data_IF_511321923095
#
_entry.id   IF_511321923095
#
_cell.length_a   1.000
_cell.length_b   1.000
_cell.length_c   1.000
_cell.angle_alpha   90.00
_cell.angle_beta   90.00
_cell.angle_gamma   90.00
#
_symmetry.space_group_name_H-M   'P 1'
#
loop_
_entity.id
_entity.type
_entity.pdbx_description
1 polymer ?
#
# COMPACT_ATOMS: atom_id res chain seq x y z
N UNK A 1 17.07 19.45 51.03
CA UNK A 1 17.54 18.02 49.96
C UNK A 1 16.98 17.77 48.73
N UNK A 2 16.87 17.97 47.64
CA UNK A 2 16.22 18.07 46.41
C UNK A 2 16.50 16.48 46.12
N UNK A 3 15.43 15.12 45.87
CA UNK A 3 16.21 14.27 44.85
C UNK A 3 16.16 14.12 43.50
N UNK A 4 17.00 14.43 43.13
CA UNK A 4 17.20 14.57 41.53
C UNK A 4 16.53 13.15 41.16
N UNK A 5 15.68 13.33 40.68
CA UNK A 5 14.83 12.37 39.67
C UNK A 5 15.46 11.92 38.59
N UNK A 6 16.22 10.44 38.54
CA UNK A 6 16.68 9.78 37.58
C UNK A 6 15.99 9.76 36.42
N UNK A 7 16.69 10.30 35.33
CA UNK A 7 16.03 10.39 33.92
C UNK A 7 16.00 8.79 33.27
N UNK A 8 14.58 8.53 33.64
CA UNK A 8 14.41 7.09 33.49
C UNK A 8 13.71 7.70 31.63
N UNK A 9 14.69 7.03 30.74
CA UNK A 9 14.23 6.90 29.74
C UNK A 9 13.26 5.91 28.88
N UNK A 10 12.69 5.02 29.82
CA UNK A 10 11.70 4.08 29.81
C UNK A 10 10.25 4.98 30.16
N UNK A 11 9.44 4.07 29.41
CA UNK A 11 8.20 4.61 29.24
C UNK A 11 7.09 3.31 30.51
N UNK A 12 6.61 4.32 31.01
CA UNK A 12 5.96 3.58 32.51
C UNK A 12 4.34 2.46 31.56
N UNK A 13 4.36 1.12 32.27
CA UNK A 13 3.04 0.86 31.64
C UNK A 13 1.94 1.67 31.07
N UNK A 14 1.82 2.58 31.85
CA UNK A 14 0.55 3.77 31.65
C UNK A 14 0.83 4.58 30.56
N UNK A 15 2.22 5.25 30.41
CA UNK A 15 2.59 5.84 29.21
C UNK A 15 2.54 4.94 28.21
N UNK A 16 2.71 3.74 27.84
CA UNK A 16 3.08 2.44 26.62
C UNK A 16 1.35 2.39 26.31
N UNK A 17 0.52 2.40 27.44
CA UNK A 17 -1.03 1.74 26.87
C UNK A 17 -1.50 3.09 26.44
N UNK A 18 -1.26 4.60 26.56
CA UNK A 18 -1.49 5.79 25.96
C UNK A 18 -1.42 5.93 24.79
N UNK A 19 0.05 5.37 24.58
CA UNK A 19 1.03 6.02 23.31
C UNK A 19 0.49 5.20 22.56
N UNK A 20 -0.52 3.58 22.77
CA UNK A 20 -0.53 2.11 22.07
C UNK A 20 -1.94 2.73 21.40
N UNK A 21 -3.05 3.80 22.16
CA UNK A 21 -4.34 3.99 21.97
C UNK A 21 -4.37 4.74 21.08
N UNK A 22 -3.06 6.14 21.41
CA UNK A 22 -3.15 6.79 20.28
C UNK A 22 -2.78 6.62 19.17
N UNK A 23 -2.11 6.02 18.92
CA UNK A 23 -1.62 5.15 17.69
C UNK A 23 -2.69 4.24 16.64
N UNK A 24 -3.34 3.35 18.00
CA UNK A 24 -4.44 2.30 17.09
C UNK A 24 -5.26 2.98 16.65
N UNK A 25 -5.39 4.50 17.30
CA UNK A 25 -6.84 5.53 16.83
C UNK A 25 -6.20 6.42 15.16
N UNK A 26 -5.25 6.90 15.35
CA UNK A 26 -4.24 7.37 14.26
C UNK A 26 -4.71 6.58 13.30
N UNK A 27 -4.38 4.92 13.40
CA UNK A 27 -4.29 4.20 12.13
C UNK A 27 -5.86 3.93 12.31
N UNK A 28 -6.69 3.66 12.68
CA UNK A 28 -8.31 3.07 12.69
C UNK A 28 -8.91 4.00 12.21
N UNK A 29 -8.76 5.56 12.20
CA UNK A 29 -9.63 6.52 11.55
C UNK A 29 -9.26 7.65 11.42
N UNK A 30 -7.59 7.29 10.68
CA UNK A 30 -6.92 8.95 9.99
C UNK A 30 -6.77 10.18 11.13
N UNK A 31 -7.02 10.40 12.08
CA UNK A 31 -6.82 11.18 13.26
C UNK A 31 -6.74 11.00 14.30
N UNK A 32 -5.85 11.92 15.04
CA UNK A 32 -5.71 11.46 16.43
C UNK A 32 -6.63 11.78 17.68
N UNK A 33 -6.65 10.78 18.77
CA UNK A 33 -7.89 10.70 20.06
C UNK A 33 -8.19 12.29 20.74
N UNK A 34 -8.96 12.27 20.71
CA UNK A 34 -9.68 13.61 21.96
C UNK A 34 -8.89 12.92 23.65
N UNK A 35 -8.65 14.17 24.17
CA UNK A 35 -8.12 13.75 25.63
C UNK A 35 -9.23 12.99 26.48
N UNK A 36 -10.65 13.28 26.21
CA UNK A 36 -11.43 12.63 26.35
C UNK A 36 -11.42 10.97 26.08
N UNK A 37 -11.46 10.43 25.06
CA UNK A 37 -10.85 9.04 24.24
C UNK A 37 -10.26 8.66 25.11
N UNK A 38 -8.51 8.97 25.15
CA UNK A 38 -7.97 8.65 25.38
C UNK A 38 -8.42 8.33 27.56
N UNK A 39 -8.89 9.05 28.26
CA UNK A 39 -9.08 8.65 29.50
C UNK A 39 -10.22 7.87 29.55
N UNK A 40 -10.90 7.51 28.27
CA UNK A 40 -11.89 6.41 28.51
C UNK A 40 -11.25 5.03 28.21
N UNK A 41 -10.30 5.11 27.13
CA UNK A 41 -9.80 3.98 26.77
C UNK A 41 -8.90 3.41 28.02
N UNK A 42 -8.00 4.21 28.44
CA UNK A 42 -7.27 3.77 30.10
C UNK A 42 -7.65 3.65 31.18
N UNK A 43 -9.13 3.89 31.75
CA UNK A 43 -9.25 3.77 32.59
C UNK A 43 -9.05 4.48 33.68
N UNK A 44 -8.76 6.25 32.85
CA UNK A 44 -8.91 7.35 34.03
C UNK A 44 -10.13 8.35 34.30
N UNK A 45 -10.01 8.59 35.29
CA UNK A 45 -10.96 9.85 35.66
C UNK A 45 -10.62 10.69 35.51
N UNK A 46 -9.73 11.25 35.60
CA UNK A 46 -9.42 13.36 35.14
C UNK A 46 -8.52 12.91 33.77
N UNK A 47 -9.20 14.19 33.09
CA UNK A 47 -8.67 14.59 32.23
C UNK A 47 -6.83 15.37 32.09
N UNK A 48 -6.93 15.96 33.34
CA UNK A 48 -5.68 16.86 34.30
C UNK A 48 -4.57 15.70 34.11
N UNK A 49 -5.10 14.07 34.11
CA UNK A 49 -3.94 12.81 34.51
C UNK A 49 -3.45 12.59 33.45
N UNK A 50 -4.56 12.47 32.39
CA UNK A 50 -4.18 12.19 30.87
C UNK A 50 -3.15 13.44 30.20
N UNK A 51 -3.37 14.60 30.57
CA UNK A 51 -2.74 16.04 30.18
C UNK A 51 -1.36 15.53 30.78
N UNK A 52 -0.71 15.37 32.32
CA UNK A 52 0.30 15.04 32.99
C UNK A 52 1.03 13.82 31.91
N UNK A 53 0.43 12.94 31.38
CA UNK A 53 1.35 11.69 30.73
C UNK A 53 1.36 12.19 29.55
N UNK A 54 0.45 13.46 29.02
CA UNK A 54 0.57 13.36 27.28
C UNK A 54 1.78 14.57 27.28
N UNK A 55 1.85 15.50 28.57
CA UNK A 55 3.13 15.89 28.82
C UNK A 55 4.54 15.83 28.72
N UNK A 56 4.57 14.42 29.48
CA UNK A 56 5.56 13.42 29.67
C UNK A 56 5.88 12.88 28.70
N UNK A 57 5.39 12.47 27.56
CA UNK A 57 4.81 11.77 26.22
C UNK A 57 5.79 13.08 25.08
N UNK A 58 5.71 14.04 25.56
CA UNK A 58 5.72 15.03 24.66
C UNK A 58 7.65 15.91 25.24
N UNK A 59 7.98 15.58 26.58
CA UNK A 59 9.34 16.13 27.19
C UNK A 59 10.40 14.85 26.72
N UNK A 60 9.57 13.38 26.59
CA UNK A 60 10.29 12.37 25.72
C UNK A 60 10.33 12.31 24.55
N UNK A 61 9.91 13.04 23.82
CA UNK A 61 10.19 13.55 22.51
C UNK A 61 9.37 12.24 21.38
N UNK A 62 8.31 11.49 22.02
CA UNK A 62 7.91 10.62 21.50
C UNK A 62 6.64 10.79 21.06
N UNK A 63 5.73 11.93 21.41
CA UNK A 63 4.41 12.92 20.74
C UNK A 63 5.28 14.44 20.32
N UNK A 64 4.29 14.69 19.74
CA UNK A 64 4.68 16.09 19.41
C UNK A 64 3.03 16.96 19.80
N UNK A 65 2.58 18.18 20.13
CA UNK A 65 1.51 18.86 19.94
C UNK A 65 1.51 20.09 19.44
N UNK A 66 0.45 20.27 18.90
CA UNK A 66 0.20 21.30 18.22
C UNK A 66 -0.93 22.47 18.76
N UNK A 67 -0.31 23.49 19.47
CA UNK A 67 -0.78 24.29 20.75
C UNK A 67 -1.97 24.54 19.71
N UNK A 68 -2.18 24.89 18.34
CA UNK A 68 -3.48 25.39 17.61
C UNK A 68 -4.96 24.54 17.69
N UNK A 69 -4.73 23.50 18.00
CA UNK A 69 -5.77 22.77 17.26
C UNK A 69 -5.84 21.44 18.75
N UNK A 70 -7.06 21.15 18.93
CA UNK A 70 -7.43 20.40 20.35
C UNK A 70 -7.09 18.44 19.79
N UNK A 71 -6.84 18.35 18.54
CA UNK A 71 -6.60 17.19 17.60
C UNK A 71 -5.25 16.96 17.94
N UNK A 72 -4.01 17.63 17.81
CA UNK A 72 -3.02 18.06 17.14
C UNK A 72 -2.09 17.01 18.12
N UNK A 73 -2.42 15.98 18.21
CA UNK A 73 -1.22 14.77 18.42
C UNK A 73 -0.63 14.12 17.45
N UNK A 74 0.84 14.50 17.30
CA UNK A 74 1.40 13.84 16.39
C UNK A 74 2.49 13.07 17.40
N UNK A 75 2.28 11.22 16.76
CA UNK A 75 3.16 10.99 17.39
C UNK A 75 4.85 10.42 16.35
N UNK A 76 5.67 11.22 17.22
CA UNK A 76 7.18 11.28 16.38
C UNK A 76 7.65 9.85 17.31
N UNK A 77 7.19 9.21 15.77
CA UNK A 77 7.63 7.38 16.00
C UNK A 77 8.45 7.01 14.41
N UNK A 78 10.09 6.61 14.81
CA UNK A 78 11.10 6.49 14.07
C UNK A 78 10.32 4.83 13.19
N UNK A 79 9.27 4.64 13.93
CA UNK A 79 8.90 2.89 13.54
C UNK A 79 7.06 3.37 13.30
N UNK A 80 6.48 4.19 12.60
CA UNK A 80 5.56 4.55 12.05
C UNK A 80 5.06 3.54 11.35
N UNK A 81 6.28 3.01 10.53
CA UNK A 81 5.87 1.88 9.47
C UNK A 81 5.83 0.29 10.23
N UNK A 82 5.95 0.41 11.20
CA UNK A 82 5.17 -0.78 11.92
C UNK A 82 3.71 -1.03 11.79
N UNK A 83 2.80 0.34 11.73
CA UNK A 83 1.34 0.10 12.26
C UNK A 83 1.28 0.79 10.75
N UNK A 84 1.94 0.73 9.45
CA UNK A 84 0.83 0.95 8.27
C UNK A 84 0.11 -0.32 7.84
N UNK A 85 -1.19 -0.06 7.48
CA UNK A 85 -1.62 -0.87 6.65
C UNK A 85 -1.30 -1.65 5.66
N UNK A 86 -1.27 -3.03 5.57
CA UNK A 86 -0.53 -3.94 4.81
C UNK A 86 -1.88 -4.72 4.21
N UNK A 87 -1.82 -4.46 2.90
CA UNK A 87 -2.86 -5.28 2.31
C UNK A 87 -2.59 -6.27 1.49
N UNK A 88 -3.37 -7.86 1.56
CA UNK A 88 -2.82 -8.79 1.33
C UNK A 88 -3.10 -8.77 -0.30
N UNK A 89 -1.99 -8.93 -1.27
CA UNK A 89 -2.49 -8.95 -2.53
C UNK A 89 -2.05 -10.37 -3.36
N UNK A 90 -2.84 -11.02 -4.22
CA UNK A 90 -3.34 -11.79 -4.18
C UNK A 90 -2.17 -12.51 -5.27
N UNK A 91 -1.06 -13.23 -5.50
CA UNK A 91 0.14 -13.27 -6.74
C UNK A 91 -0.92 -14.11 -7.72
N UNK A 92 -0.68 -13.77 -8.93
CA UNK A 92 -1.33 -14.67 -9.88
C UNK A 92 -0.49 -15.20 -11.03
N UNK A 93 -0.57 -16.83 -11.42
CA UNK A 93 0.33 -17.82 -11.79
C UNK A 93 0.10 -17.09 -13.39
N UNK A 94 -0.70 -17.19 -14.15
CA UNK A 94 -1.32 -17.03 -15.40
C UNK A 94 -2.52 -16.60 -15.25
N UNK A 95 -2.80 -15.42 -16.47
CA UNK A 95 -4.27 -14.80 -16.43
C UNK A 95 -5.23 -15.02 -18.17
N UNK A 96 -6.16 -15.90 -17.60
CA UNK A 96 -6.69 -16.55 -18.97
C UNK A 96 -7.70 -15.60 -19.04
N UNK A 97 -8.84 -16.07 -20.48
CA UNK A 97 -9.86 -15.54 -21.11
C UNK A 97 -10.45 -16.59 -20.51
N UNK A 98 -12.21 -15.97 -19.64
CA UNK A 98 -13.71 -16.24 -19.46
C UNK A 98 -13.00 -16.21 -17.84
N UNK A 99 -12.02 -16.35 -17.04
CA UNK A 99 -11.97 -16.88 -15.79
C UNK A 99 -12.00 -15.57 -14.85
N UNK A 100 -12.55 -15.69 -14.21
CA UNK A 100 -11.99 -14.24 -12.58
C UNK A 100 -10.60 -14.09 -12.43
N UNK A 101 -9.90 -13.05 -12.15
CA UNK A 101 -8.69 -12.62 -11.93
C UNK A 101 -7.88 -13.29 -10.67
N UNK A 102 -8.56 -13.30 -9.96
CA UNK A 102 -8.65 -13.51 -8.63
C UNK A 102 -9.29 -14.75 -8.15
N UNK A 103 -10.10 -15.77 -8.67
CA UNK A 103 -10.21 -16.86 -8.39
C UNK A 103 -9.04 -18.26 -7.46
N UNK A 104 -9.68 -18.37 -6.74
CA UNK A 104 -9.21 -19.43 -5.52
C UNK A 104 -8.10 -19.98 -6.18
N UNK A 105 -8.34 -20.63 -7.11
CA UNK A 105 -7.08 -21.86 -8.21
C UNK A 105 -6.15 -21.24 -9.17
N UNK A 106 -6.38 -19.54 -8.96
CA UNK A 106 -5.22 -19.12 -9.83
C UNK A 106 -4.74 -18.15 -9.12
N UNK A 107 -4.63 -17.99 -7.34
CA UNK A 107 -3.59 -17.31 -6.45
C UNK A 107 -2.83 -18.35 -5.93
N UNK A 108 -1.07 -18.33 -6.42
CA UNK A 108 -0.34 -19.19 -6.14
C UNK A 108 0.23 -18.37 -4.55
N UNK A 109 -0.12 -17.51 -4.33
CA UNK A 109 0.18 -16.91 -2.65
C UNK A 109 -0.39 -15.62 -2.71
N UNK A 110 -0.23 -15.27 -1.13
CA UNK A 110 -0.26 -13.62 -1.44
C UNK A 110 0.63 -13.21 -0.42
N UNK A 111 1.10 -11.81 -1.31
CA UNK A 111 2.23 -11.39 -0.43
C UNK A 111 2.22 -10.02 -0.30
N UNK A 112 1.90 -9.39 0.95
CA UNK A 112 1.29 -8.05 1.78
C UNK A 112 2.48 -6.89 1.49
N UNK A 113 1.70 -5.97 0.77
CA UNK A 113 2.31 -4.56 0.85
C UNK A 113 1.31 -3.73 1.32
N UNK A 114 2.31 -2.74 1.46
CA UNK A 114 1.74 -1.09 2.04
C UNK A 114 1.03 -0.55 1.44
N UNK A 115 -0.44 -0.34 2.18
CA UNK A 115 -1.58 0.37 1.71
C UNK A 115 -1.00 1.33 0.75
N UNK A 116 0.25 2.22 1.05
CA UNK A 116 0.31 3.79 0.45
C UNK A 116 1.07 3.21 -1.40
N UNK A 117 1.57 1.83 -1.46
CA UNK A 117 2.65 1.21 -2.92
C UNK A 117 1.29 0.98 -3.99
N UNK A 118 -0.12 0.52 -3.08
CA UNK A 118 -1.61 0.07 -3.83
C UNK A 118 -2.50 1.31 -4.64
N UNK A 119 -2.14 2.43 -3.68
CA UNK A 119 -3.19 3.35 -4.14
C UNK A 119 -4.26 3.31 -3.34
N UNK A 120 -5.27 3.99 -3.86
CA UNK A 120 -6.79 4.05 -2.92
C UNK A 120 -7.76 2.79 -3.82
N UNK A 121 -7.16 2.03 -4.93
CA UNK A 121 -7.66 1.00 -5.44
C UNK A 121 -7.53 -0.21 -4.91
N UNK A 122 -9.01 -0.78 -4.25
CA UNK A 122 -8.42 -2.13 -3.41
C UNK A 122 -8.41 -3.30 -4.42
N UNK A 123 -8.77 -3.71 -5.70
CA UNK A 123 -8.35 -4.42 -6.41
C UNK A 123 -7.28 -4.24 -7.25
N UNK A 124 -5.83 -4.55 -6.46
CA UNK A 124 -5.13 -5.03 -7.45
C UNK A 124 -4.42 -6.74 -6.85
N UNK A 125 -3.44 -7.03 -7.85
CA UNK A 125 -2.77 -8.13 -7.77
C UNK A 125 -1.54 -8.29 -8.20
N UNK A 126 -0.74 -9.22 -8.24
CA UNK A 126 0.67 -9.36 -8.64
C UNK A 126 0.44 -10.13 -9.69
N UNK A 127 1.66 -9.72 -10.30
CA UNK A 127 1.96 -10.91 -12.12
C UNK A 127 3.20 -10.75 -12.31
N UNK A 128 3.74 -12.16 -12.19
CA UNK A 128 5.06 -12.30 -12.82
C UNK A 128 5.30 -12.48 -13.57
N UNK A 129 6.48 -11.80 -14.15
CA UNK A 129 6.75 -11.15 -15.45
C UNK A 129 7.47 -12.66 -16.18
N UNK A 130 6.78 -13.10 -17.02
CA UNK A 130 7.44 -14.30 -18.17
C UNK A 130 8.17 -13.66 -19.40
N UNK A 131 9.02 -13.83 -20.08
CA UNK A 131 10.13 -13.74 -20.95
C UNK A 131 10.25 -11.94 -20.74
N UNK A 132 10.87 -11.52 -21.95
CA UNK A 132 11.48 -9.85 -22.26
C UNK A 132 11.16 -9.05 -22.89
N UNK A 133 9.72 -9.32 -23.40
CA UNK A 133 9.25 -8.75 -24.45
C UNK A 133 9.07 -6.79 -23.60
N UNK A 134 9.48 -6.62 -22.82
CA UNK A 134 9.27 -5.16 -22.01
C UNK A 134 10.65 -5.01 -21.58
N UNK A 135 11.83 -5.44 -22.25
CA UNK A 135 13.04 -5.05 -21.18
C UNK A 135 13.58 -3.42 -21.13
N UNK A 136 13.16 -2.97 -22.52
CA UNK A 136 13.17 -1.61 -22.79
C UNK A 136 12.38 -0.62 -21.85
N UNK A 137 11.63 -1.44 -21.17
CA UNK A 137 10.68 -0.36 -20.31
C UNK A 137 11.18 -0.63 -18.98
N UNK A 138 12.18 -1.41 -18.87
CA UNK A 138 12.74 -1.87 -17.33
C UNK A 138 12.23 -3.13 -16.95
N UNK A 139 11.17 -4.13 -17.41
CA UNK A 139 10.35 -5.28 -16.75
C UNK A 139 11.16 -5.76 -17.26
N UNK A 140 11.78 -7.46 -16.40
CA UNK A 140 12.21 -8.14 -16.67
C UNK A 140 11.94 -9.50 -16.50
N UNK A 141 11.98 -10.52 -17.32
CA UNK A 141 11.54 -11.78 -16.71
C UNK A 141 11.93 -11.68 -14.70
N UNK A 142 10.91 -12.63 -14.09
CA UNK A 142 10.76 -13.08 -13.22
C UNK A 142 10.79 -11.71 -12.23
N UNK A 143 10.32 -10.70 -12.20
CA UNK A 143 9.62 -9.35 -12.29
C UNK A 143 8.36 -9.47 -11.20
N UNK A 144 7.97 -8.82 -10.24
CA UNK A 144 6.53 -8.72 -9.57
C UNK A 144 5.89 -7.47 -10.24
N UNK A 145 4.78 -7.65 -11.18
CA UNK A 145 4.04 -6.53 -11.56
C UNK A 145 3.25 -6.13 -10.24
N UNK A 146 2.79 -5.10 -9.57
CA UNK A 146 1.82 -4.70 -9.27
C UNK A 146 0.37 -3.84 -10.07
N UNK A 147 -0.58 -4.45 -10.60
CA UNK A 147 -1.62 -4.29 -11.52
C UNK A 147 -2.93 -3.82 -10.68
N UNK A 148 -3.87 -2.77 -11.30
CA UNK A 148 -4.85 -2.57 -10.78
C UNK A 148 -5.52 -3.22 -11.87
N UNK A 149 -6.53 -3.43 -10.85
CA UNK A 149 -7.46 -4.37 -11.81
C UNK A 149 -8.38 -3.61 -13.13
N UNK A 150 -8.50 -3.08 -13.77
CA UNK A 150 -9.67 -2.80 -14.63
C UNK A 150 -9.64 -2.91 -16.13
N UNK A 151 -10.74 -2.75 -16.70
CA UNK A 151 -11.47 -2.83 -18.17
C UNK A 151 -10.59 -1.70 -18.98
N UNK A 152 -9.78 -0.48 -18.95
CA UNK A 152 -9.66 -0.06 -20.02
C UNK A 152 -8.47 0.85 -19.52
N UNK A 153 -7.60 1.63 -20.26
CA UNK A 153 -6.67 1.93 -20.79
C UNK A 153 -6.61 2.97 -21.25
N UNK A 154 -5.31 4.15 -21.09
CA UNK A 154 -4.96 5.23 -21.74
C UNK A 154 -3.81 4.76 -22.87
N UNK A 155 -3.43 5.70 -24.05
CA UNK A 155 -2.48 5.47 -24.50
C UNK A 155 -1.44 6.00 -23.94
N UNK A 156 -0.07 5.00 -24.10
CA UNK A 156 1.10 4.57 -23.25
C UNK A 156 1.11 4.17 -21.82
N UNK A 157 0.03 3.78 -21.54
CA UNK A 157 -0.21 2.55 -20.27
C UNK A 157 0.40 1.56 -20.50
N UNK A 158 1.26 0.81 -19.58
CA UNK A 158 1.65 -0.76 -19.39
C UNK A 158 0.14 -1.53 -18.78
N UNK A 159 -0.33 -2.25 -19.62
CA UNK A 159 -1.33 -3.20 -19.17
C UNK A 159 -0.98 -5.02 -19.41
N UNK A 160 -1.59 -5.35 -18.48
CA UNK A 160 -1.70 -6.51 -18.85
C UNK A 160 -3.41 -7.03 -19.29
N UNK A 161 -2.83 -7.63 -20.73
CA UNK A 161 -4.13 -7.64 -21.75
C UNK A 161 -4.29 -9.00 -22.19
N UNK A 162 -5.48 -9.79 -22.91
CA UNK A 162 -5.78 -11.00 -23.42
C UNK A 162 -5.95 -10.63 -24.92
N UNK A 163 -5.42 -10.80 -26.21
CA UNK A 163 -5.83 -11.45 -27.30
C UNK A 163 -6.55 -12.54 -27.78
N UNK A 164 -7.85 -12.12 -27.96
CA UNK A 164 -8.32 -13.15 -28.21
C UNK A 164 -8.64 -14.35 -27.02
N UNK A 165 -8.13 -15.49 -26.99
CA UNK A 165 -8.37 -17.21 -26.05
C UNK A 165 -7.19 -17.08 -25.73
N UNK A 166 -5.80 -16.07 -26.08
CA UNK A 166 -4.73 -16.46 -25.81
C UNK A 166 -4.53 -15.65 -23.91
N UNK A 167 -3.42 -16.56 -23.92
CA UNK A 167 -2.76 -15.78 -22.23
C UNK A 167 -2.55 -14.25 -22.41
N UNK A 168 -2.11 -14.44 -21.09
CA UNK A 168 -2.07 -12.95 -20.74
C UNK A 168 -0.86 -12.14 -21.20
N UNK A 169 -0.28 -10.83 -21.55
CA UNK A 169 0.30 -10.42 -21.96
C UNK A 169 0.45 -9.03 -21.71
N UNK A 170 2.13 -8.45 -21.35
CA UNK A 170 2.22 -7.37 -20.51
C UNK A 170 2.51 -6.38 -22.12
N UNK A 171 2.05 -5.09 -22.31
CA UNK A 171 2.79 -4.63 -23.48
C UNK A 171 2.04 -3.13 -23.13
N UNK A 172 2.92 -1.87 -23.91
CA UNK A 172 2.52 -0.53 -23.67
C UNK A 172 0.98 -0.56 -24.67
N UNK A 173 -0.01 -0.06 -24.28
CA UNK A 173 -1.37 0.12 -24.85
C UNK A 173 -1.61 1.56 -25.70
N UNK A 174 -1.73 1.31 -26.68
CA UNK A 174 -2.64 2.18 -27.84
C UNK A 174 -3.98 2.05 -28.69
N UNK A 175 -4.53 3.19 -28.35
CA UNK A 175 -6.14 2.80 -29.03
C UNK A 175 -5.73 3.73 -30.13
N UNK A 176 -5.57 2.80 -31.71
CA UNK A 176 -5.61 3.09 -32.82
C UNK A 176 -7.04 3.35 -33.22
N UNK A 177 -7.25 4.20 -34.48
CA UNK A 177 -8.89 4.45 -35.10
C UNK A 177 -9.32 3.44 -35.35
N UNK A 178 -9.19 2.45 -35.76
CA UNK A 178 -9.87 1.05 -35.73
C UNK A 178 -9.50 -0.31 -35.10
N UNK A 179 -8.67 0.06 -34.38
CA UNK A 179 -7.77 -1.79 -34.10
C UNK A 179 -6.77 -0.68 -32.61
N UNK A 180 -6.36 -1.62 -31.95
CA UNK A 180 -5.60 -1.85 -30.25
C UNK A 180 -3.99 -2.05 -31.09
N UNK A 181 -3.18 -1.37 -30.50
CA UNK A 181 -1.78 -1.67 -30.62
C UNK A 181 -1.25 -1.74 -29.42
N UNK A 182 -0.77 -3.42 -29.01
CA UNK A 182 0.04 -3.47 -27.95
C UNK A 182 1.84 -3.45 -28.05
N UNK A 183 2.15 -2.62 -27.80
CA UNK A 183 3.50 -2.46 -28.23
C UNK A 183 4.72 -3.35 -27.21
N UNK A 184 5.30 -3.94 -27.69
CA UNK A 184 6.55 -4.30 -26.90
C UNK A 184 7.51 -3.15 -26.58
N UNK A 185 8.31 -3.24 -25.84
CA UNK A 185 9.50 -2.37 -25.21
C UNK A 185 10.38 -3.47 -25.53
N UNK A 186 10.48 -3.92 -26.77
CA UNK A 186 11.82 -4.51 -27.06
C UNK A 186 12.18 -5.49 -28.51
N UNK A 187 12.31 -4.33 -29.36
CA UNK A 187 12.94 -4.31 -30.88
C UNK A 187 13.20 -5.76 -31.31
N UNK A 188 13.47 -6.53 -30.63
CA UNK A 188 13.30 -8.30 -31.25
C UNK A 188 11.45 -8.78 -31.32
N UNK A 189 10.80 -8.23 -30.64
CA UNK A 189 9.33 -8.54 -30.95
C UNK A 189 8.38 -7.45 -31.46
N UNK A 190 7.60 -7.51 -32.56
CA UNK A 190 6.43 -6.97 -33.41
C UNK A 190 5.47 -6.66 -32.43
N UNK A 191 4.80 -5.60 -32.98
CA UNK A 191 3.47 -4.91 -32.62
C UNK A 191 2.47 -6.14 -32.34
N UNK A 192 1.56 -6.50 -31.51
CA UNK A 192 0.55 -7.11 -31.58
C UNK A 192 -0.78 -6.08 -32.10
N UNK A 193 -1.36 -6.24 -33.23
CA UNK A 193 -2.11 -5.51 -33.74
C UNK A 193 -3.85 -6.29 -33.75
N UNK A 194 -4.49 -5.87 -32.67
CA UNK A 194 -5.96 -6.35 -32.98
C UNK A 194 -7.36 -5.39 -32.95
N UNK A 195 -8.61 -6.14 -32.96
CA UNK A 195 -9.72 -5.69 -32.62
C UNK A 195 -10.29 -6.30 -31.69
N UNK A 196 -9.44 -7.34 -30.81
CA UNK A 196 -10.35 -8.24 -30.36
C UNK A 196 -9.22 -8.46 -28.82
N UNK A 197 -9.46 -7.39 -28.19
CA UNK A 197 -8.40 -7.09 -27.01
C UNK A 197 -9.53 -6.53 -25.95
N UNK A 198 -8.85 -7.72 -24.71
CA UNK A 198 -9.61 -7.34 -22.90
C UNK A 198 -8.30 -7.28 -22.23
N UNK A 199 -8.54 -5.84 -21.76
CA UNK A 199 -7.74 -5.38 -20.60
C UNK A 199 -8.11 -5.99 -19.74
N UNK A 200 -7.24 -6.55 -18.74
CA UNK A 200 -7.54 -7.12 -17.52
C UNK A 200 -6.64 -5.99 -16.51
N UNK A 201 -6.19 -5.20 -16.42
CA UNK A 201 -5.15 -4.10 -15.72
C UNK A 201 -4.06 -2.99 -16.25
N UNK A 202 -4.02 -2.48 -15.51
CA UNK A 202 -2.75 -1.27 -15.71
C UNK A 202 -1.70 -1.43 -14.49
N UNK A 203 -0.54 -1.77 -15.18
CA UNK A 203 0.46 -1.95 -14.22
C UNK A 203 1.12 -0.78 -13.86
N UNK A 204 0.96 -1.00 -12.43
CA UNK A 204 1.15 0.33 -11.30
C UNK A 204 2.53 0.46 -10.66
N UNK A 205 3.04 -0.69 -10.54
CA UNK A 205 4.33 -0.75 -10.00
C UNK A 205 5.09 -2.03 -10.08
N UNK A 206 6.21 -1.76 -9.62
CA UNK A 206 6.97 -3.22 -9.90
C UNK A 206 7.99 -3.63 -8.51
N UNK A 207 8.04 -4.51 -8.55
CA UNK A 207 9.05 -5.07 -7.67
C UNK A 207 9.85 -6.28 -8.29
N UNK A 208 11.30 -6.05 -7.96
CA UNK A 208 12.45 -7.04 -7.97
C UNK A 208 13.21 -7.53 -7.34
N UNK A 209 13.69 -8.78 -6.51
CA UNK A 209 14.27 -9.06 -5.75
C UNK A 209 15.74 -9.56 -6.55
N UNK A 210 16.63 -9.30 -6.22
CA UNK A 210 18.17 -9.89 -6.94
C UNK A 210 18.92 -10.66 -6.02
#
# INVERSE_FOLDING_TARGET
MARRRANNKELTSREQSILDFIRKKIYEDGYPPTVREICSAVNLRSTSTVHGYLARLEEMGVIKKDPASSRAIEVVDDMSWRHKKMIPMPMVGAVRAGEPLVADEHVESVFPLPAEMVGSDNNCFILVVRGDSMINAGIQEGDYLIVSEQDHAQDGDIVVALVGNDDATVKRFYKEADHIRLQPENPAYKPIISKDVTIRGKVIGLYRHF
#
